data_IF_323027558061
#
_entry.id   IF_323027558061
#
_cell.length_a   1.000
_cell.length_b   1.000
_cell.length_c   1.000
_cell.angle_alpha   90.00
_cell.angle_beta   90.00
_cell.angle_gamma   90.00
#
_symmetry.space_group_name_H-M   'P 1'
#
loop_
_entity.id
_entity.type
_entity.pdbx_description
1 polymer ?
#
# COMPACT_ATOMS: atom_id res chain seq x y z
N UNK A 1 -2.40 10.62 -0.44
CA UNK A 1 -1.58 11.26 -1.45
C UNK A 1 -0.19 10.83 -0.65
N UNK A 2 0.56 10.00 -1.27
CA UNK A 2 1.83 10.36 -0.89
C UNK A 2 2.53 11.25 -0.38
N UNK A 3 3.15 11.17 0.95
CA UNK A 3 3.83 12.13 1.42
C UNK A 3 5.15 12.60 0.43
N UNK A 4 5.81 13.97 0.24
CA UNK A 4 7.51 13.80 -0.53
C UNK A 4 7.97 13.45 0.97
N UNK A 5 9.20 12.76 0.37
CA UNK A 5 10.14 12.44 1.31
C UNK A 5 11.05 13.51 2.20
N UNK A 6 11.50 12.87 3.32
CA UNK A 6 12.49 14.10 4.19
C UNK A 6 13.49 13.94 3.51
N UNK A 7 13.87 12.77 2.85
CA UNK A 7 15.34 12.86 2.42
C UNK A 7 15.47 12.99 0.92
N UNK A 8 14.18 13.50 -0.46
CA UNK A 8 14.58 13.85 -1.35
C UNK A 8 15.48 14.83 -1.56
N UNK A 9 15.05 15.95 -0.89
CA UNK A 9 15.72 17.20 -1.34
C UNK A 9 17.34 16.87 -1.47
N UNK A 10 18.22 16.35 -0.17
CA UNK A 10 19.26 16.29 0.27
C UNK A 10 19.98 14.49 0.14
N UNK A 11 19.29 14.11 -1.18
CA UNK A 11 19.81 12.69 -1.19
C UNK A 11 21.01 13.03 -1.40
N UNK A 12 21.51 12.31 -1.01
CA UNK A 12 23.55 11.56 -1.07
C UNK A 12 23.25 10.39 -2.40
N UNK A 13 23.89 11.50 -3.92
CA UNK A 13 24.30 10.33 -4.51
C UNK A 13 25.74 10.15 -4.71
N UNK A 14 26.32 8.84 -4.58
CA UNK A 14 27.94 8.76 -4.58
C UNK A 14 28.34 8.53 -6.07
N UNK A 15 29.89 9.00 -6.31
CA UNK A 15 30.29 9.00 -7.56
C UNK A 15 31.05 8.07 -7.56
N UNK A 16 30.45 6.47 -7.89
CA UNK A 16 31.28 5.09 -7.97
C UNK A 16 31.45 4.89 -9.37
N UNK A 17 31.22 5.43 -10.16
CA UNK A 17 31.13 5.32 -12.05
C UNK A 17 30.51 4.20 -12.21
N UNK A 18 29.17 4.12 -11.04
CA UNK A 18 28.25 2.80 -12.13
C UNK A 18 26.42 3.52 -13.00
N UNK A 19 26.93 2.83 -13.92
CA UNK A 19 26.14 3.48 -14.84
C UNK A 19 24.85 1.93 -15.27
N UNK A 20 23.70 2.58 -15.25
CA UNK A 20 22.67 1.57 -15.21
C UNK A 20 22.14 1.34 -16.57
N UNK A 21 22.23 0.13 -17.19
CA UNK A 21 21.52 0.46 -18.58
C UNK A 21 20.01 0.42 -18.52
N UNK A 22 19.36 0.85 -19.69
CA UNK A 22 18.09 1.03 -19.92
C UNK A 22 17.18 -0.43 -19.56
N UNK A 23 17.77 -1.41 -19.80
CA UNK A 23 16.97 -2.75 -19.48
C UNK A 23 17.74 -3.57 -19.19
N UNK A 24 17.16 -4.84 -18.71
CA UNK A 24 17.88 -5.62 -18.62
C UNK A 24 18.36 -6.39 -17.11
N UNK A 25 17.92 -5.51 -16.24
CA UNK A 25 18.12 -5.56 -15.14
C UNK A 25 17.99 -6.72 -14.36
N UNK A 26 18.90 -7.35 -13.47
CA UNK A 26 19.38 -8.06 -12.11
C UNK A 26 19.35 -8.08 -11.03
N UNK A 27 18.91 -8.70 -10.28
CA UNK A 27 19.85 -8.36 -8.80
C UNK A 27 20.86 -8.76 -8.50
N UNK A 28 21.67 -7.33 -8.27
CA UNK A 28 23.14 -8.05 -7.65
C UNK A 28 23.54 -9.49 -6.70
N UNK A 29 22.66 -9.87 -6.37
CA UNK A 29 22.75 -10.22 -4.95
C UNK A 29 22.22 -12.15 -5.02
N UNK A 30 21.33 -11.98 -6.34
CA UNK A 30 20.56 -13.30 -6.95
C UNK A 30 20.32 -13.44 -8.17
N UNK A 31 19.60 -14.34 -8.69
CA UNK A 31 19.13 -14.57 -9.79
C UNK A 31 17.47 -13.84 -10.67
N UNK A 32 16.98 -13.24 -9.78
CA UNK A 32 16.12 -12.17 -9.88
C UNK A 32 16.40 -11.32 -10.76
N UNK A 33 15.48 -10.92 -11.35
CA UNK A 33 15.10 -9.99 -13.13
C UNK A 33 14.19 -9.28 -12.96
N UNK A 34 13.12 -9.40 -11.89
CA UNK A 34 11.76 -8.47 -11.69
C UNK A 34 11.52 -8.22 -10.34
N UNK A 35 10.91 -7.45 -9.61
CA UNK A 35 10.66 -7.02 -8.44
C UNK A 35 11.97 -6.29 -7.53
N UNK A 36 12.51 -5.34 -8.94
CA UNK A 36 13.97 -5.02 -8.75
C UNK A 36 14.00 -3.59 -8.19
N UNK A 37 14.42 -3.01 -7.27
CA UNK A 37 14.57 -1.76 -6.84
C UNK A 37 15.98 -1.31 -7.23
N UNK A 38 16.12 0.11 -7.53
CA UNK A 38 17.57 0.94 -7.35
C UNK A 38 17.44 1.98 -6.23
N UNK A 39 18.26 1.79 -5.37
CA UNK A 39 18.79 2.61 -4.66
C UNK A 39 19.67 3.59 -5.25
N UNK A 40 18.81 4.86 -4.68
CA UNK A 40 18.99 5.88 -5.27
C UNK A 40 20.43 6.56 -4.84
N UNK A 41 20.69 6.30 -4.09
CA UNK A 41 22.54 6.79 -3.14
C UNK A 41 23.43 6.18 -3.74
N UNK A 42 23.66 4.91 -4.18
CA UNK A 42 25.15 4.03 -4.55
C UNK A 42 24.41 3.08 -5.86
N UNK A 43 23.23 3.23 -6.73
CA UNK A 43 23.09 2.72 -7.75
C UNK A 43 23.09 1.53 -8.05
N UNK A 44 22.89 0.83 -6.48
CA UNK A 44 22.60 -0.53 -6.41
C UNK A 44 21.34 -1.52 -7.03
N UNK A 45 20.95 -2.42 -7.73
CA UNK A 45 19.64 -3.41 -8.18
C UNK A 45 19.63 -4.03 -7.35
N UNK A 46 18.34 -4.45 -6.52
CA UNK A 46 18.54 -5.40 -6.20
C UNK A 46 17.17 -5.51 -5.67
N UNK A 47 16.59 -7.29 -5.16
CA UNK A 47 15.36 -7.28 -5.26
C UNK A 47 14.31 -7.14 -4.24
N UNK A 48 13.24 -6.98 -4.35
CA UNK A 48 12.13 -6.47 -3.08
C UNK A 48 12.22 -7.17 -1.92
N UNK A 49 10.81 -6.90 -1.59
CA UNK A 49 10.65 -8.00 0.12
C UNK A 49 10.32 -9.70 -0.69
N UNK A 50 10.80 -10.39 0.19
CA UNK A 50 9.86 -11.68 0.53
C UNK A 50 8.31 -11.78 0.85
N UNK A 51 7.57 -12.35 0.17
CA UNK A 51 6.14 -12.39 0.85
C UNK A 51 6.09 -13.77 1.54
N UNK A 52 4.88 -14.15 1.98
CA UNK A 52 4.71 -15.30 3.13
C UNK A 52 4.42 -16.03 2.42
N UNK A 53 3.57 -16.39 1.46
CA UNK A 53 3.63 -17.06 0.19
C UNK A 53 4.83 -17.93 -0.46
N UNK A 54 6.17 -17.57 -0.08
CA UNK A 54 7.37 -17.80 -0.93
C UNK A 54 7.43 -16.96 -2.40
N UNK A 55 6.53 -16.18 -2.64
CA UNK A 55 6.69 -15.30 -3.45
C UNK A 55 7.47 -14.10 -3.60
N UNK A 56 7.71 -13.34 -4.62
CA UNK A 56 8.23 -11.55 -4.37
C UNK A 56 10.02 -11.82 -4.51
N UNK A 57 10.54 -11.56 -3.87
CA UNK A 57 11.77 -11.08 -3.91
C UNK A 57 12.83 -11.84 -2.65
N UNK A 58 13.71 -11.80 -2.40
CA UNK A 58 14.60 -12.60 -1.00
C UNK A 58 15.04 -11.22 -0.64
N UNK A 59 14.44 -10.64 0.36
CA UNK A 59 15.06 -9.12 0.85
C UNK A 59 16.06 -8.07 0.67
N UNK A 60 16.99 -8.75 -0.38
CA UNK A 60 18.07 -7.98 -0.64
C UNK A 60 17.99 -6.78 -0.06
N UNK A 61 16.62 -5.61 -1.00
CA UNK A 61 17.52 -4.70 -1.10
C UNK A 61 17.13 -4.09 0.44
N UNK A 62 16.50 -4.42 1.07
CA UNK A 62 15.82 -3.84 3.15
C UNK A 62 16.93 -4.51 3.81
N UNK A 63 17.85 -5.45 2.99
CA UNK A 63 19.56 -6.01 3.88
C UNK A 63 20.32 -4.66 3.65
N UNK A 64 20.37 -4.30 1.99
CA UNK A 64 21.47 -3.53 2.05
C UNK A 64 21.25 -2.09 2.57
N UNK A 65 19.65 -1.47 2.51
CA UNK A 65 19.55 -0.42 3.45
C UNK A 65 20.22 -0.61 4.99
N UNK A 66 19.56 -1.95 5.59
CA UNK A 66 20.48 -2.38 7.08
C UNK A 66 22.13 -1.84 7.13
N UNK A 67 22.42 -2.62 5.97
CA UNK A 67 24.08 -2.00 5.79
C UNK A 67 25.00 -0.73 5.96
N UNK A 68 23.91 -0.60 4.92
CA UNK A 68 24.38 0.63 4.32
C UNK A 68 23.73 2.29 5.10
N UNK A 69 22.03 2.00 5.17
CA UNK A 69 21.80 3.46 5.86
C UNK A 69 21.18 3.91 4.28
N UNK A 70 21.54 3.47 2.94
CA UNK A 70 20.47 4.76 2.11
C UNK A 70 18.91 4.44 2.04
N UNK A 71 18.46 5.36 2.00
CA UNK A 71 17.22 5.28 2.39
C UNK A 71 16.10 5.51 1.19
N UNK A 72 16.62 6.03 0.54
CA UNK A 72 16.06 5.90 -0.86
C UNK A 72 16.23 4.96 -2.16
N UNK A 73 15.18 4.08 -2.12
CA UNK A 73 15.04 3.43 -3.25
C UNK A 73 13.75 3.53 -4.58
N UNK A 74 13.83 3.18 -6.01
CA UNK A 74 12.89 3.04 -7.08
C UNK A 74 12.86 2.05 -7.59
N UNK A 75 11.32 1.74 -8.01
CA UNK A 75 11.36 -0.05 -8.26
C UNK A 75 11.14 0.88 -9.54
N UNK A 76 12.28 -0.29 -10.33
CA UNK A 76 12.57 -0.02 -11.87
C UNK A 76 11.06 -0.86 -12.09
N UNK A 77 10.93 -0.30 -13.40
CA UNK A 77 9.84 -0.87 -14.33
C UNK A 77 8.59 0.02 -14.46
N UNK A 78 8.17 0.98 -13.19
CA UNK A 78 7.35 1.37 -12.80
C UNK A 78 7.50 2.95 -13.18
N UNK A 79 8.54 3.54 -13.33
CA UNK A 79 9.66 4.73 -14.44
C UNK A 79 8.35 5.16 -15.33
N UNK A 80 7.57 6.65 -15.60
CA UNK A 80 6.93 7.10 -16.47
C UNK A 80 7.74 8.45 -17.24
N UNK A 81 7.21 7.94 -18.49
CA UNK A 81 7.76 9.04 -18.72
C UNK A 81 8.05 10.73 -18.14
N UNK A 82 6.86 11.03 -17.86
CA UNK A 82 6.74 12.55 -16.89
C UNK A 82 7.78 12.03 -15.67
N UNK A 83 8.66 11.59 -15.09
CA UNK A 83 9.11 11.60 -14.45
C UNK A 83 9.12 10.88 -13.05
N UNK A 84 8.05 10.36 -12.91
CA UNK A 84 7.16 9.87 -11.89
C UNK A 84 7.78 8.29 -11.71
N UNK A 85 7.84 7.71 -10.65
CA UNK A 85 8.10 6.43 -10.17
C UNK A 85 7.33 5.69 -8.70
N UNK A 86 7.57 4.68 -8.66
CA UNK A 86 7.08 4.03 -7.60
C UNK A 86 8.64 4.17 -6.33
N UNK A 87 8.81 5.22 -5.45
CA UNK A 87 9.83 5.46 -4.83
C UNK A 87 9.44 4.57 -2.94
N UNK A 88 10.37 4.27 -2.73
CA UNK A 88 9.78 3.70 -1.21
C UNK A 88 10.91 4.76 -0.16
N UNK A 89 10.70 4.87 0.45
CA UNK A 89 11.34 4.74 1.69
C UNK A 89 11.40 4.49 3.17
N UNK A 90 13.01 3.64 3.20
CA UNK A 90 13.19 2.63 4.34
C UNK A 90 13.27 3.46 5.22
N UNK A 91 13.70 4.66 5.61
CA UNK A 91 13.73 5.29 6.94
C UNK A 91 12.08 5.33 6.99
N UNK A 92 11.36 6.09 6.38
CA UNK A 92 9.50 6.45 6.66
C UNK A 92 8.82 5.09 6.57
N UNK A 93 9.52 4.08 6.17
CA UNK A 93 8.72 2.53 5.74
C UNK A 93 7.37 3.18 5.07
N UNK A 94 7.21 3.80 4.46
CA UNK A 94 6.00 3.99 3.26
C UNK A 94 6.96 4.20 1.61
N UNK A 95 5.92 4.47 0.84
CA UNK A 95 5.73 4.63 -0.17
C UNK A 95 5.87 6.13 -0.76
N UNK A 96 6.98 7.01 -0.53
CA UNK A 96 7.09 8.24 -1.20
C UNK A 96 6.88 8.92 -1.85
N UNK A 97 6.77 10.59 -2.57
CA UNK A 97 7.40 11.26 -3.57
C UNK A 97 8.43 11.77 -3.47
N UNK A 98 9.45 11.66 -4.47
CA UNK A 98 10.41 12.48 -4.56
C UNK A 98 10.15 13.42 -5.67
N UNK A 99 9.97 14.72 -5.44
CA UNK A 99 9.74 15.60 -6.71
C UNK A 99 11.12 15.56 -7.80
N UNK A 100 12.32 15.22 -7.31
CA UNK A 100 13.77 15.25 -7.65
C UNK A 100 14.03 14.13 -8.39
N UNK A 101 13.36 13.21 -8.92
CA UNK A 101 13.48 11.82 -9.13
C UNK A 101 13.78 11.57 -10.76
N UNK A 102 13.50 12.37 -11.23
CA UNK A 102 14.53 12.64 -12.93
C UNK A 102 16.00 12.88 -12.89
N UNK A 103 15.89 14.33 -11.20
CA UNK A 103 17.66 14.10 -11.37
C UNK A 103 18.43 13.32 -10.66
N UNK A 104 17.81 12.61 -10.12
CA UNK A 104 18.45 11.14 -9.16
C UNK A 104 18.36 10.09 -10.13
N UNK A 105 17.72 9.70 -10.84
CA UNK A 105 17.97 8.90 -12.04
C UNK A 105 18.73 9.50 -13.38
N UNK A 106 18.67 10.66 -13.46
CA UNK A 106 19.93 10.90 -14.43
C UNK A 106 21.13 10.78 -14.14
N UNK A 107 21.50 10.94 -12.88
CA UNK A 107 22.99 10.51 -12.57
C UNK A 107 23.58 9.08 -12.50
N UNK A 108 23.06 8.20 -12.33
CA UNK A 108 22.79 7.03 -12.72
C UNK A 108 22.94 6.61 -14.48
N UNK A 109 22.65 7.75 -15.39
CA UNK A 109 21.96 7.44 -17.20
C UNK A 109 21.22 7.08 -17.14
N UNK A 110 20.33 7.17 -16.30
CA UNK A 110 19.01 6.73 -16.45
C UNK A 110 17.70 8.19 -17.14
N UNK A 111 17.81 7.88 -18.65
CA UNK A 111 17.04 8.73 -19.06
C UNK A 111 15.26 8.52 -19.43
N UNK A 112 14.26 9.03 -17.91
CA UNK A 112 13.30 9.11 -18.02
C UNK A 112 12.29 8.82 -18.94
N UNK A 113 12.76 9.65 -19.93
CA UNK A 113 12.01 9.91 -20.97
C UNK A 113 11.71 8.78 -22.21
N UNK A 114 12.50 8.35 -22.28
CA UNK A 114 12.83 7.05 -22.71
C UNK A 114 11.97 5.82 -22.29
N UNK A 115 12.00 5.99 -20.95
CA UNK A 115 11.11 5.04 -20.04
C UNK A 115 9.55 5.10 -20.34
N UNK A 116 9.52 3.30 -20.66
CA UNK A 116 8.28 3.17 -20.44
C UNK A 116 7.92 1.98 -19.25
N UNK A 117 6.65 2.27 -18.78
CA UNK A 117 6.33 1.56 -17.67
C UNK A 117 5.86 0.18 -17.84
N UNK A 118 7.01 -0.69 -17.60
CA UNK A 118 6.95 -2.85 -17.65
C UNK A 118 6.79 -3.45 -16.87
N UNK A 119 6.97 -2.81 -15.71
CA UNK A 119 6.24 -3.54 -14.06
C UNK A 119 4.80 -2.84 -13.44
N UNK A 120 4.21 -3.74 -12.75
CA UNK A 120 2.87 -3.58 -11.92
C UNK A 120 3.89 -2.14 -11.06
N UNK A 121 3.15 -1.36 -10.97
CA UNK A 121 3.51 -0.33 -10.01
C UNK A 121 3.18 -1.47 -8.26
N UNK A 122 3.71 -0.94 -7.10
CA UNK A 122 3.24 -1.57 -5.94
C UNK A 122 1.34 -1.79 -5.69
N UNK A 123 0.56 -0.46 -6.13
CA UNK A 123 -0.36 -0.73 -6.08
C UNK A 123 -0.99 -1.34 -6.73
N UNK A 124 -0.33 -1.69 -7.90
CA UNK A 124 -0.94 -2.72 -8.84
C UNK A 124 -0.90 -4.12 -8.61
N UNK A 125 0.39 -4.14 -7.94
CA UNK A 125 0.98 -5.42 -7.10
C UNK A 125 0.06 -6.08 -6.42
N UNK A 126 -0.79 -5.14 -5.22
CA UNK A 126 -1.75 -5.40 -4.42
C UNK A 126 -2.92 -5.52 -4.81
N UNK A 127 -3.67 -4.70 -5.63
CA UNK A 127 -4.52 -4.81 -5.94
C UNK A 127 -4.90 -6.42 -7.01
N UNK A 128 -3.63 -6.67 -7.57
CA UNK A 128 -3.15 -7.99 -8.12
C UNK A 128 -3.45 -9.05 -6.98
N UNK A 129 -2.80 -8.91 -5.92
CA UNK A 129 -2.72 -9.76 -4.74
C UNK A 129 -4.56 -9.44 -3.95
N UNK A 130 -4.95 -8.57 -3.88
CA UNK A 130 -6.36 -8.47 -3.33
C UNK A 130 -7.41 -9.40 -4.19
N UNK A 131 -7.18 -9.29 -5.60
CA UNK A 131 -8.27 -10.08 -6.50
C UNK A 131 -7.61 -11.88 -6.57
N UNK A 132 -6.34 -11.85 -6.50
CA UNK A 132 -5.93 -13.33 -6.26
C UNK A 132 -6.15 -13.98 -5.42
N UNK A 133 -6.02 -13.16 -4.04
CA UNK A 133 -6.67 -13.38 -2.84
C UNK A 133 -8.01 -14.10 -2.99
N UNK A 134 -9.04 -13.25 -3.28
CA UNK A 134 -10.44 -13.45 -3.67
C UNK A 134 -10.29 -14.45 -4.47
N UNK A 135 -9.47 -14.96 -5.34
CA UNK A 135 -9.37 -15.91 -6.12
C UNK A 135 -8.90 -17.69 -6.07
N UNK A 136 -7.79 -17.12 -4.71
CA UNK A 136 -7.50 -18.41 -3.85
C UNK A 136 -8.69 -18.71 -2.95
N UNK A 137 -9.13 -17.53 -1.94
CA UNK A 137 -10.34 -17.79 -0.93
C UNK A 137 -11.32 -18.70 -2.59
N UNK A 138 -11.99 -18.82 -3.72
CA UNK A 138 -12.16 -19.24 -4.29
C UNK A 138 -11.98 -20.88 -4.70
N UNK A 139 -10.32 -20.75 -4.98
CA UNK A 139 -9.64 -22.04 -4.96
C UNK A 139 -9.44 -22.97 -4.01
N UNK A 140 -9.61 -22.60 -3.14
CA UNK A 140 -9.13 -23.39 -1.71
C UNK A 140 -10.50 -23.89 -1.20
N UNK A 141 -11.10 -23.61 -2.07
CA UNK A 141 -12.80 -24.59 -1.02
C UNK A 141 -13.01 -24.60 -2.70
N UNK A 142 -12.91 -26.75 -2.68
CA UNK A 142 -13.49 -27.17 -3.51
C UNK A 142 -14.84 -26.55 -3.97
N UNK A 143 -14.46 -25.84 -5.42
CA UNK A 143 -15.55 -25.92 -6.65
C UNK A 143 -17.05 -24.90 -5.90
N UNK A 144 -16.93 -24.27 -5.03
CA UNK A 144 -18.31 -23.84 -4.24
C UNK A 144 -17.66 -22.34 -4.31
N UNK A 145 -18.70 -21.49 -5.50
CA UNK A 145 -18.47 -19.82 -5.34
C UNK A 145 -18.85 -19.47 -4.07
N UNK A 146 -18.22 -18.65 -3.28
CA UNK A 146 -18.19 -18.23 -2.01
C UNK A 146 -19.81 -17.47 -2.04
N UNK A 147 -20.79 -17.51 -1.38
CA UNK A 147 -22.34 -16.51 -1.45
C UNK A 147 -21.61 -15.06 -0.50
N UNK A 148 -21.83 -14.03 -1.85
CA UNK A 148 -21.61 -12.68 -0.70
C UNK A 148 -22.65 -12.25 0.00
N UNK A 149 -21.93 -11.87 1.53
CA UNK A 149 -22.96 -11.47 2.44
C UNK A 149 -23.20 -9.93 2.94
N UNK A 150 -24.22 -9.60 3.07
CA UNK A 150 -24.97 -8.09 3.13
C UNK A 150 -25.28 -7.99 4.35
N UNK A 151 -25.33 -6.82 4.89
CA UNK A 151 -26.10 -6.13 6.09
C UNK A 151 -25.13 -5.82 7.30
N UNK A 152 -25.65 -5.87 8.70
CA UNK A 152 -24.86 -5.35 10.02
C UNK A 152 -23.89 -6.17 9.72
N UNK A 153 -23.09 -5.95 10.12
CA UNK A 153 -21.39 -6.66 10.51
C UNK A 153 -20.60 -7.38 9.38
N UNK A 154 -21.50 -7.62 7.95
CA UNK A 154 -20.64 -8.08 6.81
C UNK A 154 -19.68 -6.91 5.91
N UNK A 155 -19.41 -5.57 6.24
CA UNK A 155 -18.70 -4.32 5.56
C UNK A 155 -17.45 -4.96 5.18
N UNK A 156 -17.27 -4.52 4.53
CA UNK A 156 -15.61 -4.61 3.98
C UNK A 156 -15.25 -3.10 4.05
N UNK A 157 -13.68 -3.48 4.18
CA UNK A 157 -12.75 -2.32 3.87
C UNK A 157 -11.92 -1.89 3.16
N UNK A 158 -12.48 -0.59 2.53
CA UNK A 158 -10.94 -0.80 1.02
C UNK A 158 -9.74 -0.36 1.25
N UNK A 159 -9.33 -1.62 0.68
CA UNK A 159 -7.33 -1.11 0.82
C UNK A 159 -7.37 0.37 0.46
N UNK A 160 -6.55 0.71 1.28
CA UNK A 160 -5.69 1.69 0.80
C UNK A 160 -4.53 2.54 0.29
N UNK A 161 -3.73 1.19 0.18
CA UNK A 161 -2.29 0.81 -0.27
C UNK A 161 -2.01 0.36 1.25
N UNK A 162 -1.00 -0.50 0.96
CA UNK A 162 -0.73 -1.64 2.62
C UNK A 162 -0.98 -1.96 3.52
N UNK A 163 -3.21 -1.68 3.52
CA UNK A 163 -3.84 -1.37 4.02
C UNK A 163 -3.83 -2.24 4.91
N UNK A 164 -3.77 -3.94 4.33
CA UNK A 164 -4.33 -5.37 4.35
C UNK A 164 -3.94 -5.21 6.25
N UNK A 165 -3.28 -5.26 7.01
CA UNK A 165 -2.82 -5.52 8.35
C UNK A 165 -4.09 -4.46 8.97
N UNK A 166 -4.31 -3.43 8.58
CA UNK A 166 -5.29 -2.39 9.17
C UNK A 166 -6.56 -3.20 9.10
N UNK A 167 -6.70 -3.38 8.28
CA UNK A 167 -8.00 -3.37 7.66
C UNK A 167 -8.56 -5.19 8.84
N UNK A 168 -7.51 -6.08 7.99
CA UNK A 168 -7.95 -7.14 9.07
C UNK A 168 -7.64 -7.08 10.87
N UNK A 169 -7.09 -6.16 11.19
CA UNK A 169 -7.08 -5.99 12.67
C UNK A 169 -8.89 -5.10 12.85
N UNK A 170 -9.12 -4.29 12.52
CA UNK A 170 -10.22 -3.65 12.86
C UNK A 170 -11.45 -4.41 12.54
N UNK A 171 -11.22 -5.71 11.40
CA UNK A 171 -12.62 -6.23 11.72
C UNK A 171 -12.66 -7.00 12.44
N UNK A 172 -11.85 -7.37 13.60
CA UNK A 172 -11.39 -8.34 14.81
C UNK A 172 -11.96 -7.65 15.64
N UNK A 173 -11.14 -5.93 16.08
CA UNK A 173 -11.70 -5.74 16.45
C UNK A 173 -13.30 -4.96 17.22
N UNK A 174 -13.96 -4.72 16.17
CA UNK A 174 -15.18 -4.71 16.33
C UNK A 174 -16.18 -5.82 16.21
N UNK A 175 -15.59 -7.09 16.17
CA UNK A 175 -16.37 -8.14 16.49
C UNK A 175 -16.48 -8.48 18.04
N UNK A 176 -15.50 -7.69 18.76
CA UNK A 176 -15.62 -7.84 20.44
C UNK A 176 -16.76 -6.88 20.47
N UNK A 177 -17.23 -7.46 21.64
CA UNK A 177 -18.41 -6.83 22.38
C UNK A 177 -17.89 -5.32 22.81
N UNK A 178 -16.98 -5.47 23.72
CA UNK A 178 -16.56 -4.49 24.21
C UNK A 178 -16.27 -3.24 23.54
N UNK A 179 -15.85 -3.49 22.76
CA UNK A 179 -15.24 -2.54 21.79
C UNK A 179 -16.43 -1.58 20.84
N UNK A 180 -17.52 -2.58 20.34
CA UNK A 180 -18.98 -2.30 20.29
C UNK A 180 -19.71 -1.44 20.93
N UNK A 181 -19.69 -2.14 22.30
CA UNK A 181 -20.27 -1.20 23.41
C UNK A 181 -19.55 0.22 23.73
N UNK A 182 -18.13 -0.08 23.44
CA UNK A 182 -17.34 1.44 23.63
C UNK A 182 -17.75 2.22 22.76
N UNK A 183 -17.71 2.02 21.77
CA UNK A 183 -17.70 3.00 20.34
C UNK A 183 -18.94 3.12 19.31
N UNK A 184 -19.56 2.27 19.62
CA UNK A 184 -20.91 1.81 18.74
C UNK A 184 -21.99 2.29 19.17
N UNK A 185 -22.31 1.84 20.23
CA UNK A 185 -23.50 1.60 21.00
C UNK A 185 -23.73 3.22 22.04
N UNK A 186 -22.43 3.95 22.30
CA UNK A 186 -22.58 4.94 22.70
C UNK A 186 -22.47 6.55 21.66
N UNK A 187 -21.87 5.89 20.74
CA UNK A 187 -21.65 6.71 19.27
C UNK A 187 -22.35 8.17 19.17
N UNK A 188 -23.89 8.19 19.20
CA UNK A 188 -24.33 9.47 19.04
C UNK A 188 -23.62 10.00 20.64
N UNK A 189 -23.89 10.14 22.06
CA UNK A 189 -23.02 10.82 22.99
C UNK A 189 -21.37 11.31 22.47
N UNK A 190 -20.65 9.97 21.59
CA UNK A 190 -19.44 10.45 21.68
C UNK A 190 -19.32 11.41 20.11
N UNK A 191 -20.58 11.61 19.28
CA UNK A 191 -20.57 12.42 18.63
C UNK A 191 -21.24 13.90 19.25
N UNK A 192 -22.04 13.88 20.23
CA UNK A 192 -22.18 14.74 20.70
C UNK A 192 -21.61 15.58 21.34
N UNK A 193 -20.67 14.91 22.10
CA UNK A 193 -19.49 15.98 22.66
C UNK A 193 -18.43 15.87 21.91
N UNK A 194 -18.22 16.40 20.40
CA UNK A 194 -17.02 16.08 19.44
C UNK A 194 -16.47 17.69 19.96
N UNK A 195 -15.22 17.28 19.88
CA UNK A 195 -14.65 18.73 20.01
C UNK A 195 -14.29 19.42 17.92
N UNK A 196 -13.80 20.81 18.46
CA UNK A 196 -14.64 21.95 17.28
C UNK A 196 -13.92 21.43 16.08
N UNK A 197 -12.60 20.05 16.17
CA UNK A 197 -11.84 19.46 15.52
C UNK A 197 -11.99 17.78 15.33
N UNK A 198 -13.03 17.49 14.66
CA UNK A 198 -13.97 16.31 15.10
C UNK A 198 -13.13 14.64 14.16
N UNK A 199 -12.06 15.51 13.28
CA UNK A 199 -11.26 14.42 12.15
C UNK A 199 -10.21 14.65 12.87
N UNK A 200 -9.69 14.87 13.66
CA UNK A 200 -8.49 14.96 14.41
C UNK A 200 -8.67 13.55 16.15
N UNK A 201 -10.15 13.55 16.18
CA UNK A 201 -10.07 12.98 17.36
C UNK A 201 -10.28 11.54 17.39
N UNK A 202 -9.69 10.98 18.11
CA UNK A 202 -9.46 8.99 18.29
C UNK A 202 -11.32 8.75 18.23
N UNK A 203 -11.69 9.10 19.65
CA UNK A 203 -12.96 8.55 19.67
C UNK A 203 -13.83 8.79 18.87
N UNK A 204 -13.88 10.09 17.78
CA UNK A 204 -14.80 9.74 17.34
C UNK A 204 -14.52 9.54 16.02
N UNK A 205 -13.29 9.51 15.58
CA UNK A 205 -12.78 8.41 14.55
C UNK A 205 -13.32 7.05 14.48
N UNK A 206 -13.10 6.48 15.70
CA UNK A 206 -13.28 5.13 16.19
C UNK A 206 -14.74 4.90 15.99
N UNK A 207 -15.78 5.87 16.59
CA UNK A 207 -17.19 5.50 17.09
C UNK A 207 -17.78 5.31 15.35
N UNK A 208 -16.79 6.75 14.40
CA UNK A 208 -17.35 6.79 12.81
C UNK A 208 -16.91 5.24 12.16
N UNK A 209 -15.93 4.50 12.29
CA UNK A 209 -15.66 3.30 11.62
C UNK A 209 -16.40 2.49 11.92
N UNK A 210 -16.48 2.33 13.13
CA UNK A 210 -17.54 1.20 14.30
C UNK A 210 -18.86 0.93 13.62
N UNK A 211 -19.62 2.28 13.92
CA UNK A 211 -20.91 2.15 13.16
C UNK A 211 -20.88 2.16 11.32
N UNK A 212 -19.80 2.60 10.56
CA UNK A 212 -19.64 2.09 9.15
C UNK A 212 -19.70 0.75 8.75
N UNK A 213 -18.82 -0.05 9.79
CA UNK A 213 -18.72 -1.57 10.03
C UNK A 213 -20.05 -2.47 10.24
N UNK A 214 -20.70 -1.81 11.67
CA UNK A 214 -21.99 -2.67 11.77
C UNK A 214 -23.09 -2.15 11.41
N UNK A 215 -23.40 -0.98 11.40
CA UNK A 215 -25.19 -0.93 10.72
C UNK A 215 -25.52 -0.92 9.31
N UNK A 216 -24.46 -1.82 8.57
CA UNK A 216 -25.03 -2.75 7.62
C UNK A 216 -25.31 -1.83 6.02
N UNK A 217 -25.45 -0.37 6.54
CA UNK A 217 -25.50 0.94 5.52
C UNK A 217 -23.95 0.66 4.36
N UNK A 218 -23.41 -0.01 4.63
CA UNK A 218 -22.16 0.22 3.50
C UNK A 218 -22.32 -1.47 3.16
N UNK A 219 -23.25 -2.13 3.51
CA UNK A 219 -22.81 -3.46 2.95
C UNK A 219 -24.56 -3.82 2.32
N UNK A 220 -24.87 -3.31 1.38
CA UNK A 220 -25.82 -3.58 0.68
C UNK A 220 -25.93 -4.19 -0.60
N UNK A 221 -26.76 -5.22 -1.20
CA UNK A 221 -26.44 -5.87 -2.57
C UNK A 221 -26.49 -4.61 -3.62
N UNK A 222 -25.74 -4.52 -4.44
CA UNK A 222 -25.38 -4.43 -5.70
C UNK A 222 -27.10 -4.09 -6.35
N UNK A 223 -27.57 -2.54 -7.09
CA UNK A 223 -28.50 -2.47 -7.75
C UNK A 223 -28.50 -3.77 -9.02
N UNK A 224 -29.88 -4.05 -9.71
CA UNK A 224 -29.58 -5.27 -10.69
C UNK A 224 -28.65 -4.56 -12.01
N UNK A 225 -28.62 -3.08 -11.91
CA UNK A 225 -28.70 -2.53 -13.24
C UNK A 225 -26.86 -1.86 -13.15
N UNK A 226 -26.42 -2.23 -11.74
CA UNK A 226 -25.18 -2.19 -11.73
C UNK A 226 -24.12 -3.22 -12.41
N UNK A 227 -22.64 -2.22 -12.99
CA UNK A 227 -21.60 -3.40 -13.32
C UNK A 227 -20.51 -3.69 -12.42
N UNK A 228 -21.32 -3.28 -11.27
CA UNK A 228 -20.07 -3.76 -10.09
C UNK A 228 -20.66 -4.75 -9.37
N UNK A 229 -20.48 -6.36 -9.29
CA UNK A 229 -20.57 -7.31 -8.96
C UNK A 229 -20.89 -6.91 -7.43
N UNK A 230 -20.55 -6.38 -6.28
CA UNK A 230 -20.25 -6.44 -5.42
C UNK A 230 -20.22 -4.74 -4.46
N UNK A 231 -20.50 -5.25 -3.14
CA UNK A 231 -20.93 -3.43 -2.58
C UNK A 231 -19.22 -3.20 -2.18
N UNK A 232 -18.80 -1.75 -2.25
CA UNK A 232 -17.52 -0.95 -2.20
C UNK A 232 -17.33 -1.01 -0.70
N UNK A 233 -17.96 -1.17 -0.04
CA UNK A 233 -17.69 -1.11 1.56
C UNK A 233 -17.79 0.25 2.05
N UNK A 234 -16.23 -0.09 3.09
CA UNK A 234 -15.71 1.25 4.10
C UNK A 234 -14.87 1.68 3.75
N UNK A 235 -14.32 3.09 2.93
CA UNK A 235 -12.44 3.51 3.12
C UNK A 235 -12.52 4.18 4.07
N UNK A 236 -11.18 3.86 5.06
CA UNK A 236 -10.97 4.29 6.46
C UNK A 236 -9.76 5.67 6.58
N UNK A 237 -10.02 6.35 5.36
CA UNK A 237 -9.15 6.84 5.48
C UNK A 237 -8.77 7.66 6.56
N UNK A 238 -9.79 8.31 6.93
CA UNK A 238 -9.37 9.50 7.92
C UNK A 238 -9.25 9.01 9.21
N UNK A 239 -9.25 7.69 9.80
CA UNK A 239 -8.94 7.02 10.87
C UNK A 239 -7.53 6.77 10.62
N UNK A 240 -7.52 5.85 9.51
CA UNK A 240 -5.50 5.46 9.22
C UNK A 240 -5.22 6.68 9.32
N UNK A 241 -4.48 8.09 8.60
CA UNK A 241 -4.12 8.96 8.89
C UNK A 241 -4.03 9.26 10.35
N UNK A 242 -4.73 9.14 11.21
CA UNK A 242 -5.13 9.42 12.85
C UNK A 242 -3.79 8.50 13.62
N UNK A 243 -4.24 7.34 13.34
CA UNK A 243 -3.35 6.31 14.08
C UNK A 243 -1.57 6.13 13.64
#
# INVERSE_FOLDING_TARGET
>A
VRQVSKHAENLLQLDNGVKIPPSGWKCSKCDLNNNLWLNLTDGMILCGRKFYDGTGGNDHAVHHFKECGYPLAVKLGTITKDGKGDVWSYVEDDMVEDPHLVKHLAHWGINAAVLEKTDKSMIELELDCNQRLGEWSALQESNSELRPLYGPGYTGLINLGNSCYFNSVMQVVFFVQDFVQRYVETAPAIFENAPSKPATDFHVQMAKLGCGLLSGKYSQPPPESSKDKYSKGVSPHMFKNLV
#
